data_IF_039679956301
#
_entry.id   IF_039679956301
#
_cell.length_a   1.000
_cell.length_b   1.000
_cell.length_c   1.000
_cell.angle_alpha   90.00
_cell.angle_beta   90.00
_cell.angle_gamma   90.00
#
_symmetry.space_group_name_H-M   'P 1'
#
loop_
_entity.id
_entity.type
_entity.pdbx_description
1 polymer ?
#
# COMPACT_ATOMS: atom_id res chain seq x y z
N UNK A 1 -45.19 -23.16 -18.96
CA UNK A 1 -43.91 -23.48 -17.75
C UNK A 1 -42.37 -22.52 -18.22
N UNK A 2 -42.65 -21.21 -17.97
CA UNK A 2 -41.75 -20.75 -18.05
C UNK A 2 -40.38 -20.68 -16.57
N UNK A 3 -39.15 -21.24 -17.16
CA UNK A 3 -38.46 -21.17 -15.96
C UNK A 3 -38.08 -19.51 -15.48
N UNK A 4 -37.84 -19.15 -14.61
CA UNK A 4 -37.60 -17.84 -13.54
C UNK A 4 -36.20 -18.35 -13.63
N UNK A 5 -35.14 -17.23 -14.36
CA UNK A 5 -33.74 -17.52 -13.76
C UNK A 5 -33.71 -17.46 -12.06
N UNK A 6 -33.20 -17.53 -11.56
CA UNK A 6 -32.93 -17.14 -9.85
C UNK A 6 -31.77 -16.13 -10.18
N UNK A 7 -31.88 -14.92 -9.58
CA UNK A 7 -31.01 -13.95 -9.68
C UNK A 7 -29.94 -14.54 -9.48
N UNK A 8 -28.68 -14.46 -9.79
CA UNK A 8 -27.39 -14.60 -9.30
C UNK A 8 -27.21 -13.88 -7.85
N UNK A 9 -26.51 -15.29 -7.02
CA UNK A 9 -26.45 -14.78 -5.56
C UNK A 9 -25.54 -13.86 -5.94
N UNK A 10 -25.56 -12.95 -4.61
CA UNK A 10 -25.04 -11.94 -3.83
C UNK A 10 -23.09 -11.84 -3.70
N UNK A 11 -22.19 -11.17 -4.22
CA UNK A 11 -21.19 -11.21 -3.82
C UNK A 11 -21.39 -11.58 -2.14
N UNK A 12 -20.71 -12.62 -1.74
CA UNK A 12 -20.85 -13.23 -0.23
C UNK A 12 -19.53 -11.65 0.30
N UNK A 13 -19.78 -11.09 0.52
CA UNK A 13 -18.87 -9.95 2.01
C UNK A 13 -19.04 -10.45 2.85
N UNK A 14 -19.01 -11.73 3.39
CA UNK A 14 -18.80 -12.33 4.53
C UNK A 14 -17.24 -12.22 5.00
N UNK A 15 -17.11 -11.02 5.91
CA UNK A 15 -16.11 -11.39 6.87
C UNK A 15 -15.65 -12.94 7.19
N UNK A 16 -14.74 -12.75 7.11
CA UNK A 16 -14.19 -14.09 7.21
C UNK A 16 -13.25 -13.96 8.80
N UNK A 17 -13.76 -14.34 9.78
CA UNK A 17 -13.15 -14.02 11.02
C UNK A 17 -11.64 -14.93 11.13
N UNK A 18 -11.52 -15.79 10.45
CA UNK A 18 -10.10 -16.34 10.32
C UNK A 18 -9.33 -16.06 8.79
N UNK A 19 -10.14 -14.91 8.21
CA UNK A 19 -8.96 -14.56 7.20
C UNK A 19 -7.73 -14.06 8.17
N UNK A 20 -6.37 -14.48 7.38
CA UNK A 20 -5.00 -13.90 7.87
C UNK A 20 -5.12 -12.05 8.11
N UNK A 21 -4.82 -11.87 9.55
CA UNK A 21 -4.73 -10.36 9.57
C UNK A 21 -3.04 -10.73 9.85
N UNK A 22 -2.58 -9.41 9.94
CA UNK A 22 -1.65 -8.80 10.74
C UNK A 22 -1.39 -8.92 12.02
N UNK A 23 -0.24 -9.72 12.55
CA UNK A 23 0.04 -9.52 14.48
C UNK A 23 0.22 -8.20 14.53
N UNK A 24 0.12 -8.03 16.27
CA UNK A 24 0.78 -6.90 16.59
C UNK A 24 1.96 -6.09 16.45
N UNK A 25 3.00 -7.01 16.10
CA UNK A 25 4.42 -7.38 15.88
C UNK A 25 4.00 -6.76 14.49
N UNK A 26 4.20 -7.02 13.67
CA UNK A 26 3.31 -7.09 12.20
C UNK A 26 3.13 -5.77 11.92
N UNK A 27 2.05 -5.35 12.62
CA UNK A 27 1.50 -3.75 12.44
C UNK A 27 2.52 -3.41 12.75
N UNK A 28 3.27 -3.38 13.80
CA UNK A 28 4.29 -1.91 14.25
C UNK A 28 5.21 -2.02 13.07
N UNK A 29 5.72 -3.14 12.39
CA UNK A 29 6.62 -3.29 11.97
C UNK A 29 6.13 -2.33 10.47
N UNK A 30 5.49 -2.87 9.70
CA UNK A 30 4.50 -1.99 8.70
C UNK A 30 4.04 -0.37 9.11
N UNK A 31 3.78 0.07 10.38
CA UNK A 31 3.73 1.28 10.62
C UNK A 31 4.94 2.02 10.59
N UNK A 32 5.93 1.31 11.20
CA UNK A 32 7.39 2.07 10.97
C UNK A 32 7.68 2.03 9.62
N UNK A 33 8.10 0.97 8.87
CA UNK A 33 7.89 1.15 7.72
C UNK A 33 7.51 2.43 6.66
N UNK A 34 6.23 1.85 6.67
CA UNK A 34 5.21 2.74 6.12
C UNK A 34 5.86 4.71 6.31
N UNK A 35 5.68 4.76 7.80
CA UNK A 35 6.41 6.10 7.72
C UNK A 35 7.44 6.63 7.30
N UNK A 36 8.48 5.62 7.63
CA UNK A 36 9.81 5.93 6.83
C UNK A 36 9.97 6.03 5.44
N UNK A 37 9.30 5.25 4.65
CA UNK A 37 8.79 5.55 3.19
C UNK A 37 7.72 7.18 2.86
N UNK A 38 7.12 7.21 3.82
CA UNK A 38 6.35 8.32 3.89
C UNK A 38 7.63 9.64 3.26
N UNK A 39 8.65 9.29 4.65
CA UNK A 39 9.50 10.31 4.73
C UNK A 39 10.43 10.89 3.54
N UNK A 40 10.78 9.41 3.26
CA UNK A 40 12.03 9.11 2.18
C UNK A 40 11.09 9.95 0.69
N UNK A 41 9.93 9.34 0.46
CA UNK A 41 9.13 10.39 -0.74
C UNK A 41 8.90 12.26 -0.86
N UNK A 42 8.75 12.29 0.28
CA UNK A 42 9.03 13.99 0.69
C UNK A 42 10.29 14.29 0.86
N UNK A 43 11.31 13.73 1.13
CA UNK A 43 12.82 14.23 0.35
C UNK A 43 12.85 14.19 -0.79
N UNK A 44 12.58 12.89 -1.65
CA UNK A 44 12.43 12.99 -2.86
C UNK A 44 12.31 13.56 -3.39
N UNK A 45 10.67 14.43 -3.13
CA UNK A 45 9.62 15.77 -3.65
C UNK A 45 10.65 16.84 -3.70
N UNK A 46 11.19 17.30 -2.15
CA UNK A 46 12.23 18.34 -1.81
C UNK A 46 13.32 18.53 -2.70
N UNK A 47 13.74 17.43 -2.97
CA UNK A 47 15.02 17.43 -4.28
C UNK A 47 14.74 17.47 -4.84
N UNK A 48 13.75 17.23 -5.67
CA UNK A 48 12.90 16.59 -7.39
C UNK A 48 12.09 17.65 -7.83
N UNK A 49 11.34 18.28 -7.11
CA UNK A 49 10.40 19.12 -7.29
C UNK A 49 9.32 18.38 -8.76
N UNK A 50 9.03 19.34 -9.31
CA UNK A 50 8.35 18.75 -10.35
C UNK A 50 9.03 17.86 -11.62
N UNK A 51 10.61 17.71 -11.70
CA UNK A 51 11.51 17.61 -12.27
C UNK A 51 10.94 15.86 -12.50
N UNK A 52 10.98 15.64 -13.34
CA UNK A 52 11.03 13.94 -13.99
C UNK A 52 12.49 13.01 -12.87
N UNK A 53 11.55 11.93 -13.01
CA UNK A 53 12.52 10.90 -12.07
C UNK A 53 13.39 10.33 -13.15
N UNK A 54 14.67 10.34 -13.07
CA UNK A 54 15.97 9.80 -13.79
C UNK A 54 16.56 8.25 -13.40
N UNK A 55 17.43 7.61 -14.11
CA UNK A 55 17.94 6.54 -13.51
C UNK A 55 19.06 7.22 -13.18
N UNK A 56 19.28 7.13 -11.33
CA UNK A 56 20.37 7.59 -10.60
C UNK A 56 20.17 9.17 -10.10
N UNK A 57 19.07 9.34 -10.25
CA UNK A 57 18.62 10.91 -9.76
C UNK A 57 18.95 11.07 -8.11
N UNK A 58 19.40 9.85 -7.54
CA UNK A 58 19.56 9.62 -6.03
C UNK A 58 17.86 9.54 -4.94
N UNK A 59 17.17 9.44 -5.97
CA UNK A 59 15.57 9.28 -5.39
C UNK A 59 15.71 8.00 -5.07
N UNK A 60 15.07 7.73 -3.56
CA UNK A 60 15.34 6.55 -2.96
C UNK A 60 13.66 5.84 -3.48
N UNK A 61 12.30 6.03 -3.37
CA UNK A 61 11.16 5.85 -3.28
C UNK A 61 10.71 5.62 -4.62
N UNK A 62 10.74 7.25 -5.25
CA UNK A 62 10.19 7.46 -6.38
C UNK A 62 10.76 6.76 -7.50
N UNK A 63 12.30 6.51 -7.02
CA UNK A 63 12.90 5.78 -8.30
C UNK A 63 12.60 4.19 -8.28
N UNK A 64 11.95 3.87 -7.29
CA UNK A 64 11.22 2.10 -6.97
C UNK A 64 9.95 1.90 -7.57
N UNK A 65 9.01 3.21 -7.82
CA UNK A 65 7.86 3.22 -8.40
C UNK A 65 7.88 2.46 -10.20
N UNK A 66 7.14 2.47 -11.18
CA UNK A 66 6.90 2.09 -11.97
C UNK A 66 6.94 3.41 -12.92
N UNK A 67 8.04 3.19 -14.04
CA UNK A 67 8.19 4.06 -14.78
C UNK A 67 7.20 4.51 -15.49
N UNK A 68 5.89 4.68 -15.26
CA UNK A 68 4.74 5.43 -15.86
C UNK A 68 4.78 6.44 -15.15
N UNK A 69 4.75 6.83 -13.55
CA UNK A 69 5.13 7.45 -12.75
C UNK A 69 5.92 8.63 -12.18
N UNK A 70 6.82 8.49 -12.99
CA UNK A 70 7.93 9.25 -13.17
C UNK A 70 8.05 11.01 -13.65
N UNK A 71 7.43 10.81 -14.35
CA UNK A 71 7.08 12.61 -15.36
C UNK A 71 5.73 12.84 -14.16
N UNK A 72 5.07 12.35 -13.24
CA UNK A 72 4.10 13.19 -12.28
C UNK A 72 5.00 14.08 -11.70
N UNK A 73 3.82 14.83 -11.08
CA UNK A 73 4.11 16.40 -10.41
C UNK A 73 4.15 16.15 -9.31
N UNK A 74 4.97 17.14 -8.18
CA UNK A 74 4.79 17.13 -7.26
C UNK A 74 3.45 17.09 -5.96
N UNK A 75 3.07 17.77 -6.89
CA UNK A 75 1.31 17.54 -6.19
C UNK A 75 1.30 15.65 -5.94
N UNK A 76 1.43 14.95 -7.02
CA UNK A 76 1.02 13.75 -7.20
C UNK A 76 1.52 12.99 -6.18
N UNK A 77 2.69 13.21 -5.51
CA UNK A 77 4.08 12.73 -5.27
C UNK A 77 3.93 12.86 -3.90
N UNK A 78 3.44 13.69 -3.36
CA UNK A 78 3.22 14.47 -2.03
C UNK A 78 1.93 13.64 -1.26
N UNK A 79 0.83 13.47 -2.75
CA UNK A 79 -0.35 12.24 -2.47
C UNK A 79 0.36 11.10 -2.07
N UNK A 80 1.37 10.31 -3.17
CA UNK A 80 1.83 8.81 -2.81
C UNK A 80 2.39 9.11 -1.39
N UNK A 81 2.75 9.82 -1.10
CA UNK A 81 3.34 10.19 0.63
C UNK A 81 2.45 9.81 1.45
N UNK A 82 1.44 10.63 1.51
CA UNK A 82 -0.07 10.53 2.21
C UNK A 82 -0.76 8.77 1.98
N UNK A 83 -0.63 8.32 1.45
CA UNK A 83 -0.85 6.84 0.95
C UNK A 83 -0.48 6.44 1.82
N UNK A 84 1.41 6.15 2.35
CA UNK A 84 1.90 5.66 3.07
C UNK A 84 2.07 5.91 4.43
N UNK A 85 1.23 7.51 4.56
CA UNK A 85 0.81 7.76 5.93
C UNK A 85 0.12 7.71 6.63
N UNK A 86 -1.65 7.19 5.34
CA UNK A 86 -2.59 6.71 5.72
C UNK A 86 -2.63 5.46 6.28
N UNK A 87 -1.93 4.67 5.22
CA UNK A 87 -1.61 2.59 5.70
C UNK A 87 -0.79 2.64 7.03
N UNK A 88 0.22 3.26 7.66
CA UNK A 88 1.04 3.74 8.37
C UNK A 88 -0.09 3.87 9.65
N UNK A 89 -0.81 4.83 9.68
CA UNK A 89 -1.91 4.91 10.34
C UNK A 89 -3.15 4.01 10.97
N UNK A 90 -3.14 2.85 10.03
CA UNK A 90 -4.21 1.81 9.68
C UNK A 90 -3.60 1.23 10.41
N UNK A 91 -2.33 0.36 10.67
CA UNK A 91 -1.50 -0.49 11.30
C UNK A 91 -0.79 0.38 12.78
N UNK A 92 -0.90 1.45 12.82
CA UNK A 92 -0.46 2.09 14.29
C UNK A 92 -1.33 1.65 15.10
N UNK A 93 -3.08 1.39 14.69
CA UNK A 93 -4.17 1.36 15.25
C UNK A 93 -4.34 -0.08 15.65
N UNK A 94 -3.64 -0.93 15.06
CA UNK A 94 -3.68 -2.39 14.99
C UNK A 94 -5.12 -2.65 14.32
N UNK A 95 -4.75 -2.15 13.09
CA UNK A 95 -5.61 -2.37 11.98
C UNK A 95 -5.03 -2.99 10.51
N UNK A 96 -6.05 -3.85 9.92
CA UNK A 96 -5.50 -4.48 8.95
C UNK A 96 -5.38 -3.09 8.01
N UNK A 97 -3.98 -2.51 7.19
CA UNK A 97 -4.30 -1.50 6.54
C UNK A 97 -4.91 -2.13 5.29
N UNK A 98 -6.11 -1.22 4.78
CA UNK A 98 -6.73 -1.75 3.82
C UNK A 98 -6.79 -0.75 2.37
N UNK A 99 -6.41 -0.66 1.54
CA UNK A 99 -6.02 -0.03 0.12
C UNK A 99 -6.97 0.47 -0.33
N UNK A 100 -7.61 1.87 -0.40
CA UNK A 100 -8.75 2.42 -1.05
C UNK A 100 -8.65 2.78 -2.50
N UNK A 101 -7.85 2.81 -2.93
CA UNK A 101 -6.96 3.67 -4.21
C UNK A 101 -5.84 2.36 -4.78
N UNK A 102 -5.44 2.75 -5.74
CA UNK A 102 -4.47 2.23 -6.69
C UNK A 102 -2.90 2.69 -6.08
N UNK A 103 -2.97 3.70 -5.97
CA UNK A 103 -1.82 4.58 -5.24
C UNK A 103 -1.84 4.16 -3.92
N UNK A 104 -2.49 3.78 -2.89
CA UNK A 104 -2.34 2.97 -1.45
C UNK A 104 -1.79 1.19 -1.65
N UNK A 105 -2.67 0.90 -2.44
CA UNK A 105 -1.85 -0.68 -3.27
C UNK A 105 -0.52 -0.93 -3.81
N UNK A 106 -0.12 0.37 -4.54
CA UNK A 106 1.38 0.29 -4.28
C UNK A 106 2.12 0.42 -3.51
N UNK A 107 1.63 1.21 -2.68
CA UNK A 107 2.03 1.78 -1.24
C UNK A 107 2.50 0.56 -0.42
N UNK A 108 1.07 -0.45 -0.09
CA UNK A 108 1.11 -0.97 0.69
C UNK A 108 2.21 -2.37 -0.17
N UNK A 109 2.38 -2.48 -1.37
CA UNK A 109 2.96 -3.51 -2.20
C UNK A 109 4.63 -2.92 -1.31
N UNK A 110 4.91 -2.08 -1.29
CA UNK A 110 6.25 -1.59 -1.25
C UNK A 110 6.55 -1.49 0.39
N UNK A 111 5.37 -1.08 1.00
CA UNK A 111 5.95 -1.41 2.15
C UNK A 111 5.98 -2.59 2.65
N UNK A 112 5.56 -4.14 2.58
CA UNK A 112 5.52 -4.46 2.80
C UNK A 112 7.13 -5.38 2.23
N UNK A 113 7.21 -5.31 1.07
CA UNK A 113 8.32 -5.71 0.75
C UNK A 113 9.80 -5.39 1.69
N UNK A 114 9.40 -3.41 2.05
CA UNK A 114 10.28 -3.13 2.99
C UNK A 114 10.31 -4.26 4.18
N UNK A 115 9.08 -3.96 4.91
CA UNK A 115 8.94 -4.77 6.04
C UNK A 115 9.47 -5.86 5.83
N UNK A 116 9.22 -7.22 5.50
CA UNK A 116 9.89 -8.25 4.91
C UNK A 116 11.56 -8.45 5.01
N UNK A 117 11.71 -7.58 4.29
CA UNK A 117 13.32 -7.63 4.59
C UNK A 117 14.18 -6.96 5.84
N UNK A 118 13.35 -6.01 6.40
CA UNK A 118 13.59 -5.34 7.57
C UNK A 118 13.80 -6.66 8.77
N UNK A 119 12.93 -7.21 8.88
CA UNK A 119 12.40 -8.50 9.81
C UNK A 119 13.78 -9.53 10.22
N UNK A 120 14.31 -9.96 9.21
CA UNK A 120 15.49 -10.97 8.89
C UNK A 120 16.89 -9.99 9.23
N UNK A 121 16.85 -8.52 9.45
CA UNK A 121 17.81 -7.88 9.66
C UNK A 121 18.08 -7.59 11.25
N UNK A 122 17.08 -8.10 12.08
CA UNK A 122 16.73 -7.47 13.49
C UNK A 122 16.33 -6.56 13.80
N UNK A 123 15.83 -5.38 12.75
CA UNK A 123 16.68 -3.88 12.40
C UNK A 123 15.81 -3.36 13.61
N UNK A 124 14.50 -4.07 13.98
CA UNK A 124 13.40 -3.54 14.82
C UNK A 124 13.01 -4.18 15.89
N UNK A 125 13.85 -5.20 16.28
CA UNK A 125 13.52 -6.24 17.08
C UNK A 125 13.70 -5.55 18.53
N UNK A 126 14.66 -4.05 19.32
CA UNK A 126 14.08 -3.05 20.24
C UNK A 126 12.66 -2.84 20.41
N UNK A 127 11.96 -2.65 19.23
CA UNK A 127 10.77 -1.84 19.18
C UNK A 127 9.92 -2.62 19.38
N UNK A 128 9.57 -3.99 19.16
CA UNK A 128 9.38 -4.94 19.39
C UNK A 128 9.03 -5.72 20.53
N UNK A 129 10.12 -5.84 21.07
CA UNK A 129 10.74 -6.22 22.02
C UNK A 129 10.01 -6.57 23.24
N UNK A 130 8.53 -5.33 24.12
CA UNK A 130 7.91 -5.48 24.38
C UNK A 130 6.15 -6.09 24.41
N UNK A 131 6.13 -6.71 22.76
CA UNK A 131 5.10 -6.78 21.93
C UNK A 131 5.08 -8.54 22.48
N UNK A 132 3.80 -9.53 22.87
CA UNK A 132 4.00 -10.68 22.79
C UNK A 132 3.93 -11.18 21.62
N UNK A 133 4.84 -12.16 21.50
CA UNK A 133 5.01 -13.19 20.02
C UNK A 133 3.37 -13.79 19.61
N UNK A 134 3.73 -14.08 18.34
CA UNK A 134 2.93 -15.04 18.11
C UNK A 134 3.39 -15.72 17.14
N UNK A 135 2.80 -16.94 16.93
CA UNK A 135 3.12 -18.02 15.85
C UNK A 135 3.34 -17.44 14.15
N UNK A 136 2.92 -16.49 14.00
CA UNK A 136 2.41 -15.81 13.00
C UNK A 136 3.30 -15.14 12.33
N UNK A 137 4.05 -14.38 13.42
CA UNK A 137 4.99 -13.14 13.76
C UNK A 137 5.94 -13.50 12.05
N UNK A 138 6.34 -14.77 11.42
CA UNK A 138 7.34 -15.08 10.87
C UNK A 138 6.49 -14.87 9.16
N UNK A 139 5.40 -15.40 9.46
CA UNK A 139 4.28 -15.04 8.10
C UNK A 139 3.95 -13.87 7.61
N UNK A 140 4.61 -13.56 6.67
CA UNK A 140 4.04 -12.78 5.53
C UNK A 140 3.47 -13.02 4.22
N UNK A 141 3.66 -14.06 3.87
CA UNK A 141 3.02 -14.19 2.49
C UNK A 141 1.12 -14.67 2.71
N UNK A 142 0.45 -15.09 4.09
CA UNK A 142 -0.75 -15.30 4.42
C UNK A 142 -1.32 -13.89 4.15
N UNK A 143 -1.01 -13.28 5.07
CA UNK A 143 -1.94 -11.57 5.18
C UNK A 143 -1.51 -10.93 3.53
N UNK A 144 -0.70 -11.55 2.92
CA UNK A 144 -0.70 -10.31 1.75
C UNK A 144 -1.80 -10.82 0.75
N UNK A 145 -2.44 -12.16 0.46
CA UNK A 145 -3.51 -12.95 -0.14
C UNK A 145 -4.07 -12.18 -0.15
N UNK A 146 -4.69 -12.04 1.30
CA UNK A 146 -5.88 -11.02 1.97
C UNK A 146 -5.92 -9.79 1.24
N UNK A 147 -5.11 -8.87 1.94
CA UNK A 147 -4.80 -7.48 2.05
C UNK A 147 -4.70 -7.37 0.39
N UNK A 148 -4.39 -7.72 -0.77
CA UNK A 148 -4.40 -7.45 -2.07
C UNK A 148 -5.42 -8.46 -2.63
N UNK A 149 -6.80 -7.52 -2.51
CA UNK A 149 -7.56 -8.08 -3.43
C UNK A 149 -7.85 -8.17 -5.01
N UNK A 150 -7.10 -7.19 -5.54
CA UNK A 150 -6.38 -7.69 -6.77
C UNK A 150 -4.85 -7.25 -6.70
N UNK A 151 -4.44 -8.40 -7.91
CA UNK A 151 -2.58 -7.88 -7.74
C UNK A 151 -2.45 -7.20 -9.10
N UNK A 152 -3.18 -6.54 -9.54
CA UNK A 152 -3.12 -5.93 -11.19
C UNK A 152 -2.33 -4.90 -10.71
N UNK A 153 -1.91 -4.48 -10.20
CA UNK A 153 -1.28 -2.96 -9.73
C UNK A 153 0.32 -3.71 -9.98
N UNK A 154 0.45 -4.69 -9.30
CA UNK A 154 1.59 -5.24 -9.78
C UNK A 154 2.29 -5.48 -11.46
N UNK A 155 1.01 -5.68 -11.97
CA UNK A 155 1.55 -6.08 -13.71
C UNK A 155 2.25 -4.50 -14.13
N UNK A 156 2.27 -3.58 -13.11
CA UNK A 156 3.20 -2.81 -13.85
C UNK A 156 4.76 -2.55 -14.00
N UNK A 157 5.17 -3.97 -13.28
CA UNK A 157 6.50 -4.32 -12.87
C UNK A 157 7.29 -5.29 -14.37
N UNK A 158 5.72 -5.76 -15.00
CA UNK A 158 6.15 -6.66 -16.25
C UNK A 158 6.07 -6.20 -17.48
N UNK A 159 6.87 -6.89 -18.04
CA UNK A 159 7.28 -6.42 -19.63
C UNK A 159 5.86 -6.24 -20.51
N UNK A 160 4.35 -6.96 -19.91
CA UNK A 160 3.11 -7.03 -20.78
C UNK A 160 2.37 -7.01 -19.33
N UNK A 161 1.81 -5.63 -19.25
CA UNK A 161 0.67 -5.47 -18.32
C UNK A 161 -0.36 -6.18 -18.30
N UNK A 162 -0.96 -6.74 -17.49
CA UNK A 162 -2.54 -7.61 -17.70
C UNK A 162 -3.37 -6.43 -17.32
N UNK A 163 -4.17 -5.77 -18.22
CA UNK A 163 -5.41 -5.10 -17.20
C UNK A 163 -6.39 -5.78 -17.56
N UNK A 164 -6.81 -6.23 -16.14
CA UNK A 164 -8.12 -6.80 -16.39
C UNK A 164 -9.20 -5.65 -15.56
N UNK A 165 -9.10 -4.68 -16.31
CA UNK A 165 -10.22 -3.67 -16.30
C UNK A 165 -9.92 -3.00 -15.28
N UNK A 166 -8.48 -3.18 -14.31
CA UNK A 166 -8.11 -1.82 -13.88
C UNK A 166 -7.47 -0.83 -14.27
N UNK A 167 -8.18 0.38 -14.06
CA UNK A 167 -7.24 1.86 -14.39
C UNK A 167 -5.87 1.89 -14.15
N UNK A 168 -4.77 1.49 -14.44
CA UNK A 168 -3.74 2.08 -14.28
C UNK A 168 -2.64 3.49 -14.61
N UNK A 169 -3.42 4.15 -15.41
CA UNK A 169 -3.11 5.43 -15.45
C UNK A 169 -2.78 5.97 -14.18
N UNK A 170 -1.46 6.62 -14.03
CA UNK A 170 -1.09 7.39 -12.60
C UNK A 170 -1.96 8.70 -12.18
N UNK A 171 -2.40 9.25 -13.20
CA UNK A 171 -3.14 10.33 -13.22
C UNK A 171 -4.39 10.18 -12.05
N UNK A 172 -5.02 8.79 -11.90
CA UNK A 172 -6.28 8.35 -11.79
C UNK A 172 -5.71 7.47 -10.23
N UNK A 173 -4.19 6.93 -10.07
CA UNK A 173 -4.29 6.06 -8.82
C UNK A 173 -4.85 6.55 -7.73
N UNK A 174 -4.92 7.87 -7.01
CA UNK A 174 -5.77 8.41 -5.80
C UNK A 174 -6.99 8.15 -6.08
N UNK A 175 -7.98 8.02 -7.41
CA UNK A 175 -9.33 7.80 -7.16
C UNK A 175 -9.69 7.07 -6.44
N UNK A 176 -10.55 7.28 -5.72
CA UNK A 176 -11.22 6.00 -4.49
C UNK A 176 -11.88 4.74 -5.22
N UNK A 177 -11.35 3.74 -4.92
CA UNK A 177 -12.45 2.11 -5.68
C UNK A 177 -14.06 2.73 -5.04
N UNK A 178 -14.04 2.80 -4.26
CA UNK A 178 -15.51 3.15 -3.78
C UNK A 178 -15.45 4.34 -2.89
N UNK A 179 -16.01 5.66 -3.56
CA UNK A 179 -16.23 7.04 -3.41
C UNK A 179 -16.51 6.85 -1.79
N UNK A 180 -17.68 6.09 -1.20
CA UNK A 180 -18.37 5.88 0.14
C UNK A 180 -16.81 5.40 1.58
N UNK A 181 -15.92 4.91 0.81
CA UNK A 181 -14.58 4.75 1.56
C UNK A 181 -13.85 5.66 1.33
N UNK A 182 -13.84 6.81 0.49
CA UNK A 182 -12.69 7.17 0.62
C UNK A 182 -12.07 8.01 1.60
N UNK A 183 -10.92 8.23 2.27
CA UNK A 183 -10.03 8.77 3.24
C UNK A 183 -10.84 9.55 2.98
N UNK A 184 -11.25 10.25 4.54
CA UNK A 184 -11.02 11.80 4.75
C UNK A 184 -10.37 12.78 4.15
N UNK A 185 -10.84 14.01 3.94
CA UNK A 185 -9.85 14.93 3.49
C UNK A 185 -8.90 15.22 4.55
N UNK A 186 -7.40 15.76 3.58
CA UNK A 186 -5.95 15.43 4.44
C UNK A 186 -5.95 16.93 5.56
N UNK A 187 -5.23 16.58 7.08
CA UNK A 187 -5.67 17.93 7.54
C UNK A 187 -3.67 18.12 7.41
N UNK A 188 -3.80 18.85 6.05
CA UNK A 188 -2.69 19.67 5.82
C UNK A 188 -1.53 18.41 5.60
N UNK A 189 -0.31 18.85 4.84
CA UNK A 189 0.37 17.96 4.86
C UNK A 189 1.51 18.52 6.00
N UNK A 190 2.35 17.50 6.60
CA UNK A 190 3.37 17.20 7.67
C UNK A 190 4.50 18.89 7.15
N UNK A 191 4.09 19.71 8.06
CA UNK A 191 5.73 20.75 7.85
C UNK A 191 6.98 20.30 8.32
#
# INVERSE_FOLDING_TARGET
>A
MHLVPTPDDDYDDTFDPDAPTLTPRQCHIVSRVASELADAVLADVHMLGDLAVQPGSGCMVLAELPECTWTQDATWRQTMARAFDDLSADAAAELDPEPRCTGEEMALHLIIGAARTAMPADRFIDDIADLPPYKDDDDWDGPLDYLFQDHDVLTLFWPEPISDGVNLDPADWFTPFEPELARDQPHGFRT
#
